data_IF_315470946267
#
_entry.id   IF_315470946267
#
_cell.length_a   1.000
_cell.length_b   1.000
_cell.length_c   1.000
_cell.angle_alpha   90.00
_cell.angle_beta   90.00
_cell.angle_gamma   90.00
#
_symmetry.space_group_name_H-M   'P 1'
#
loop_
_entity.id
_entity.type
_entity.pdbx_description
1 polymer ?
#
# COMPACT_ATOMS: atom_id res chain seq x y z
N UNK A 1 -24.92 27.28 -4.61
CA UNK A 1 -23.88 26.09 -4.65
C UNK A 1 -22.10 25.66 -4.72
N UNK A 2 -21.46 26.22 -4.33
CA UNK A 2 -20.42 25.89 -3.65
C UNK A 2 -20.64 24.96 -2.72
N UNK A 3 -21.21 25.41 -1.43
CA UNK A 3 -21.13 24.24 -0.14
C UNK A 3 -21.87 23.20 -0.21
N UNK A 4 -22.37 22.71 -1.08
CA UNK A 4 -23.30 21.47 -1.58
C UNK A 4 -22.20 21.17 -1.87
N UNK A 5 -21.23 21.55 -3.15
CA UNK A 5 -20.07 20.72 -3.77
C UNK A 5 -19.10 20.22 -2.66
N UNK A 6 -18.89 21.26 -1.66
CA UNK A 6 -17.75 20.72 -0.82
C UNK A 6 -18.50 19.54 0.45
N UNK A 7 -19.14 19.79 0.75
CA UNK A 7 -20.17 18.99 1.25
C UNK A 7 -20.26 17.43 0.93
N UNK A 8 -20.63 17.51 -0.45
CA UNK A 8 -20.45 16.12 -0.90
C UNK A 8 -19.24 15.87 -1.39
N UNK A 9 -18.07 16.49 -2.03
CA UNK A 9 -16.88 16.17 -1.86
C UNK A 9 -16.10 15.55 -0.37
N UNK A 10 -16.56 16.22 0.52
CA UNK A 10 -16.54 15.29 2.44
C UNK A 10 -17.13 14.48 2.43
N UNK A 11 -18.32 13.64 2.00
CA UNK A 11 -18.92 12.52 2.00
C UNK A 11 -18.28 11.68 0.82
N UNK A 12 -17.83 12.27 0.12
CA UNK A 12 -17.24 11.30 -1.15
C UNK A 12 -16.09 10.25 -0.33
N UNK A 13 -15.30 11.38 0.18
CA UNK A 13 -14.05 11.46 0.73
C UNK A 13 -14.22 10.57 2.46
N UNK A 14 -14.75 11.00 3.08
CA UNK A 14 -15.84 10.19 3.88
C UNK A 14 -15.86 8.66 3.43
N UNK A 15 -16.54 8.46 2.54
CA UNK A 15 -16.96 7.10 2.17
C UNK A 15 -16.02 5.80 1.40
N UNK A 16 -15.16 6.74 0.93
CA UNK A 16 -13.39 6.45 0.34
C UNK A 16 -12.51 5.91 1.79
N UNK A 17 -12.87 6.71 2.63
CA UNK A 17 -11.68 5.78 3.62
C UNK A 17 -12.46 5.20 4.21
N UNK A 18 -14.31 5.08 4.16
CA UNK A 18 -14.59 3.74 4.82
C UNK A 18 -14.72 2.69 4.25
N UNK A 19 -14.90 2.59 2.87
CA UNK A 19 -14.46 1.48 2.14
C UNK A 19 -13.11 1.21 2.17
N UNK A 20 -12.11 1.91 2.24
CA UNK A 20 -10.54 1.07 2.34
C UNK A 20 -10.87 0.97 4.07
N UNK A 21 -11.26 1.09 4.86
CA UNK A 21 -11.25 0.62 6.05
C UNK A 21 -12.08 -0.63 6.06
N UNK A 22 -13.31 -1.03 5.43
CA UNK A 22 -13.96 -2.38 5.60
C UNK A 22 -13.04 -3.44 4.57
N UNK A 23 -12.32 -2.69 3.49
CA UNK A 23 -11.13 -4.00 2.49
C UNK A 23 -10.10 -4.14 3.76
N UNK A 24 -9.96 -3.43 4.43
CA UNK A 24 -8.55 -3.40 5.04
C UNK A 24 -8.84 -4.77 6.52
N UNK A 25 -10.27 -4.56 6.98
CA UNK A 25 -11.01 -5.12 8.02
C UNK A 25 -10.86 -6.45 7.66
N UNK A 26 -11.52 -6.55 6.01
CA UNK A 26 -12.16 -7.78 5.12
C UNK A 26 -11.02 -8.86 5.19
N UNK A 27 -9.66 -8.05 4.82
CA UNK A 27 -8.76 -8.92 4.29
C UNK A 27 -8.10 -9.37 5.47
N UNK A 28 -8.01 -8.47 6.81
CA UNK A 28 -7.36 -9.31 7.61
C UNK A 28 -7.70 -10.33 8.53
N UNK A 29 -9.44 -10.28 8.70
CA UNK A 29 -10.38 -11.02 9.27
C UNK A 29 -9.96 -12.43 7.76
N UNK A 30 -10.05 -12.71 6.42
CA UNK A 30 -9.76 -13.33 5.46
C UNK A 30 -8.21 -13.92 6.52
N UNK A 31 -7.13 -13.39 6.65
CA UNK A 31 -6.03 -14.06 7.00
C UNK A 31 -5.74 -14.14 8.27
N UNK A 32 -6.85 -14.06 9.20
CA UNK A 32 -7.34 -14.98 10.28
C UNK A 32 -7.52 -16.55 10.14
N UNK A 33 -8.27 -16.63 9.41
CA UNK A 33 -8.74 -18.05 8.66
C UNK A 33 -7.69 -19.06 8.58
N UNK A 34 -6.45 -18.97 8.15
CA UNK A 34 -5.56 -19.90 7.59
C UNK A 34 -4.43 -19.70 9.00
N UNK A 35 -3.08 -20.54 9.24
CA UNK A 35 -2.17 -20.86 10.01
C UNK A 35 -1.24 -19.61 9.45
N UNK A 36 -0.78 -18.77 10.65
CA UNK A 36 -0.14 -17.77 10.64
C UNK A 36 0.91 -17.29 9.52
N UNK A 37 1.31 -18.39 9.28
CA UNK A 37 2.60 -18.77 8.42
C UNK A 37 2.81 -19.04 7.03
N UNK A 38 1.47 -19.39 7.03
CA UNK A 38 0.51 -18.69 5.35
C UNK A 38 -0.33 -17.79 5.11
N UNK A 39 -0.88 -17.06 5.72
CA UNK A 39 -0.76 -15.51 5.78
C UNK A 39 0.13 -14.44 5.73
N UNK A 40 1.41 -14.66 6.39
CA UNK A 40 2.39 -14.22 6.34
C UNK A 40 3.34 -14.60 4.97
N UNK A 41 3.09 -15.95 4.30
CA UNK A 41 3.83 -15.93 2.80
C UNK A 41 3.26 -15.53 1.78
N UNK A 42 1.81 -15.54 2.03
CA UNK A 42 0.47 -15.14 0.88
C UNK A 42 0.49 -13.47 1.11
N UNK A 43 0.87 -12.76 2.57
CA UNK A 43 1.17 -10.96 2.27
C UNK A 43 2.24 -10.65 1.88
N UNK A 44 3.39 -11.97 1.48
CA UNK A 44 5.17 -11.25 1.27
C UNK A 44 4.99 -11.32 0.01
N UNK A 45 3.99 -12.68 -0.72
CA UNK A 45 4.40 -12.61 -2.16
C UNK A 45 3.05 -12.02 -2.85
N UNK A 46 1.87 -11.37 -2.30
CA UNK A 46 1.56 -10.32 -2.65
C UNK A 46 1.84 -8.87 -2.23
N UNK A 47 2.79 -8.83 -1.42
CA UNK A 47 3.70 -7.13 -1.19
C UNK A 47 4.38 -7.04 -2.72
N UNK A 48 5.11 -8.50 -3.00
CA UNK A 48 6.27 -8.31 -4.03
C UNK A 48 5.65 -8.34 -5.47
N UNK A 49 4.14 -8.97 -5.44
CA UNK A 49 3.62 -9.18 -6.60
C UNK A 49 3.51 -7.55 -6.92
N UNK A 50 2.65 -7.11 -6.00
CA UNK A 50 1.91 -5.45 -6.04
C UNK A 50 2.79 -4.34 -5.70
N UNK A 51 3.47 -4.30 -4.69
CA UNK A 51 4.20 -3.23 -4.09
C UNK A 51 5.20 -2.21 -5.61
N UNK A 52 5.76 -3.24 -6.35
CA UNK A 52 6.47 -2.30 -7.67
C UNK A 52 5.49 -1.66 -8.06
N UNK A 53 3.96 -2.10 -8.15
CA UNK A 53 3.00 -1.46 -8.90
C UNK A 53 2.55 -0.39 -8.68
N UNK A 54 2.67 0.20 -7.28
CA UNK A 54 2.00 1.03 -6.59
C UNK A 54 3.05 2.21 -6.63
N UNK A 55 2.54 3.36 -6.72
CA UNK A 55 3.18 4.18 -7.05
C UNK A 55 4.26 4.90 -5.37
N UNK A 56 3.68 4.26 -4.56
CA UNK A 56 4.50 4.60 -3.39
C UNK A 56 6.15 3.45 -3.34
N UNK A 57 5.66 2.49 -4.48
CA UNK A 57 7.42 2.11 -4.29
C UNK A 57 8.21 3.08 -5.11
N UNK A 58 7.55 3.92 -5.86
CA UNK A 58 8.29 5.13 -6.22
C UNK A 58 9.34 5.92 -5.86
N UNK A 59 8.37 6.39 -4.90
CA UNK A 59 8.59 7.05 -3.66
C UNK A 59 9.73 6.68 -2.70
N UNK A 60 10.07 4.62 -2.32
CA UNK A 60 10.93 4.29 -1.63
C UNK A 60 12.10 4.76 -2.26
N UNK A 61 12.03 3.98 -3.64
CA UNK A 61 13.49 4.18 -4.73
C UNK A 61 13.97 5.85 -4.27
N UNK A 62 12.98 6.58 -4.74
CA UNK A 62 13.61 7.46 -4.98
C UNK A 62 14.38 8.47 -3.24
N UNK A 63 13.65 7.67 -2.43
CA UNK A 63 14.21 8.03 -1.10
C UNK A 63 14.92 7.47 -0.95
N UNK A 64 15.41 6.12 -1.25
CA UNK A 64 16.91 5.46 -1.73
C UNK A 64 17.74 5.48 -2.00
N UNK A 65 17.77 5.90 -3.30
CA UNK A 65 19.02 6.94 -4.16
C UNK A 65 19.38 7.82 -3.52
N UNK A 66 18.01 8.79 -2.27
CA UNK A 66 18.88 9.81 -2.25
C UNK A 66 19.91 9.82 -0.97
N UNK A 67 19.54 8.49 -0.30
CA UNK A 67 20.34 8.27 1.25
C UNK A 67 21.14 7.25 1.02
N UNK A 68 21.45 6.45 0.12
CA UNK A 68 22.22 5.72 -0.69
C UNK A 68 23.07 6.07 -1.80
N UNK A 69 23.53 7.28 -2.12
CA UNK A 69 23.93 6.99 -3.64
C UNK A 69 25.03 6.75 -3.86
N UNK A 70 25.97 5.55 -3.33
CA UNK A 70 27.03 5.01 -3.81
C UNK A 70 26.59 3.36 -3.72
N UNK A 71 25.50 3.04 -3.78
CA UNK A 71 24.58 1.90 -4.18
C UNK A 71 24.21 1.44 -5.23
N UNK A 72 24.72 0.46 -5.83
CA UNK A 72 23.96 0.19 -7.59
C UNK A 72 22.65 -0.10 -7.40
N UNK A 73 22.13 0.57 -8.31
CA UNK A 73 20.65 0.63 -8.35
C UNK A 73 19.99 -1.09 -8.30
N UNK A 74 20.70 -1.90 -8.89
CA UNK A 74 20.03 -3.39 -8.69
C UNK A 74 19.72 -3.36 -6.80
N UNK A 75 20.53 -2.98 -5.71
CA UNK A 75 20.44 -3.07 -4.77
C UNK A 75 19.42 -2.73 -4.19
N UNK A 76 19.05 -1.05 -4.63
CA UNK A 76 17.83 -0.32 -4.46
C UNK A 76 16.95 -0.87 -4.84
N UNK A 77 16.96 -1.74 -6.11
CA UNK A 77 15.38 -2.16 -6.18
C UNK A 77 15.30 -3.51 -5.19
N UNK A 78 15.84 -3.92 -4.94
CA UNK A 78 16.11 -5.07 -4.22
C UNK A 78 15.36 -4.87 -2.61
N UNK A 79 15.53 -3.59 -2.64
CA UNK A 79 15.29 -3.12 -1.13
C UNK A 79 14.15 -2.54 -1.35
N UNK A 80 13.89 -2.15 -2.19
CA UNK A 80 12.12 -1.66 -2.60
C UNK A 80 11.08 -2.61 -2.83
N UNK A 81 11.51 -4.22 -2.74
CA UNK A 81 10.49 -5.14 -3.19
C UNK A 81 10.42 -6.22 -2.61
#
# INVERSE_FOLDING_TARGET
MRPLLFRLMNWLKIANYWVIAQFAIGFLSLMKLVPPDRALNFADRFGRMVGPKVGRHRVAVDNLRKAFPEKPESEIQQIAS
#
